data_IF_261570098234
#
_entry.id   IF_261570098234
#
_cell.length_a   1.000
_cell.length_b   1.000
_cell.length_c   1.000
_cell.angle_alpha   90.00
_cell.angle_beta   90.00
_cell.angle_gamma   90.00
#
_symmetry.space_group_name_H-M   'P 1'
#
loop_
_entity.id
_entity.type
_entity.pdbx_description
1 polymer ?
#
# COMPACT_ATOMS: atom_id res chain seq x y z
N UNK A 1 26.74 -28.20 -51.85
CA UNK A 1 27.82 -28.18 -51.17
C UNK A 1 27.02 -27.28 -50.02
N UNK A 2 26.75 -27.38 -48.93
CA UNK A 2 26.03 -26.37 -47.90
C UNK A 2 27.35 -25.86 -47.03
N UNK A 3 26.95 -24.63 -46.45
CA UNK A 3 27.56 -23.58 -45.73
C UNK A 3 26.89 -22.55 -44.92
N UNK A 4 25.81 -22.58 -44.17
CA UNK A 4 25.91 -22.09 -42.76
C UNK A 4 25.99 -21.43 -42.59
N UNK A 5 25.07 -20.02 -42.57
CA UNK A 5 24.50 -19.63 -41.27
C UNK A 5 25.24 -19.47 -40.09
N UNK A 6 25.16 -18.40 -39.71
CA UNK A 6 25.22 -17.76 -38.46
C UNK A 6 24.72 -16.63 -37.83
N UNK A 7 23.52 -16.90 -37.13
CA UNK A 7 22.86 -15.90 -36.41
C UNK A 7 23.26 -15.68 -35.16
N UNK A 8 24.06 -14.93 -34.58
CA UNK A 8 24.63 -14.51 -33.56
C UNK A 8 23.21 -13.65 -32.85
N UNK A 9 22.71 -15.25 -31.94
CA UNK A 9 21.26 -14.25 -31.31
C UNK A 9 21.94 -13.64 -30.07
N UNK A 10 20.93 -12.20 -30.44
CA UNK A 10 20.86 -11.51 -28.89
C UNK A 10 20.25 -11.78 -27.84
N UNK A 11 20.85 -12.39 -26.51
CA UNK A 11 20.29 -12.98 -25.85
C UNK A 11 19.84 -11.41 -25.16
N UNK A 12 18.88 -11.14 -24.74
CA UNK A 12 18.09 -10.10 -24.02
C UNK A 12 17.82 -10.40 -22.82
N UNK A 13 18.63 -10.21 -22.10
CA UNK A 13 18.24 -10.87 -20.33
C UNK A 13 16.90 -10.26 -20.34
N UNK A 14 15.60 -10.47 -20.36
CA UNK A 14 14.69 -9.88 -19.61
C UNK A 14 14.46 -10.61 -17.59
N UNK A 15 15.49 -9.26 -17.32
CA UNK A 15 15.20 -9.72 -15.66
C UNK A 15 13.96 -8.76 -15.49
N UNK A 16 12.91 -9.56 -15.43
CA UNK A 16 11.55 -8.83 -15.00
C UNK A 16 11.53 -8.81 -13.68
N UNK A 17 11.22 -7.59 -13.06
CA UNK A 17 11.03 -7.57 -12.03
C UNK A 17 9.78 -7.32 -11.91
N UNK A 18 9.60 -8.86 -10.86
CA UNK A 18 8.47 -8.58 -10.25
C UNK A 18 8.10 -7.84 -9.61
N UNK A 19 7.81 -6.99 -9.68
CA UNK A 19 6.85 -5.84 -9.09
C UNK A 19 5.83 -5.40 -9.63
N UNK A 20 4.54 -5.98 -9.22
CA UNK A 20 2.81 -5.62 -9.49
C UNK A 20 3.18 -3.70 -9.54
N UNK A 21 1.92 -3.10 -10.17
CA UNK A 21 1.36 -1.64 -9.73
C UNK A 21 0.95 -1.91 -8.75
N UNK A 22 1.39 -0.60 -8.21
CA UNK A 22 0.76 -0.14 -6.76
C UNK A 22 -0.89 0.49 -7.31
N UNK A 23 -1.43 -0.29 -6.70
CA UNK A 23 -2.95 -0.30 -6.86
C UNK A 23 -3.08 0.89 -5.39
N UNK A 24 -4.45 1.51 -6.02
CA UNK A 24 -5.09 2.82 -5.04
C UNK A 24 -6.93 2.41 -5.39
N UNK A 25 -7.23 2.72 -4.15
CA UNK A 25 -8.80 2.36 -4.06
C UNK A 25 -9.12 3.84 -2.81
N UNK A 26 -10.22 4.31 -3.42
CA UNK A 26 -10.98 5.45 -2.19
C UNK A 26 -10.44 6.81 -2.48
N UNK A 27 -11.35 7.44 -2.13
CA UNK A 27 -12.08 9.01 -2.57
C UNK A 27 -9.94 9.91 -1.64
N UNK A 28 -9.37 10.35 -2.44
CA UNK A 28 -8.37 11.57 -1.35
C UNK A 28 -8.72 12.22 -0.87
N UNK A 29 -8.04 12.66 -0.13
CA UNK A 29 -8.38 14.13 0.85
C UNK A 29 -8.72 15.09 0.13
N UNK A 30 -9.36 15.66 0.33
CA UNK A 30 -9.60 17.15 0.14
C UNK A 30 -8.13 18.50 0.30
N UNK A 31 -8.26 19.26 -0.16
CA UNK A 31 -6.75 20.29 -0.01
C UNK A 31 -7.10 20.42 1.55
N UNK A 32 -6.23 20.90 2.39
CA UNK A 32 -6.52 21.14 3.88
C UNK A 32 -7.29 23.14 3.76
N UNK A 33 -7.04 23.34 2.59
CA UNK A 33 -7.48 25.05 2.35
C UNK A 33 -9.08 24.97 2.26
N UNK A 34 -9.66 24.06 1.79
CA UNK A 34 -11.06 23.29 1.45
C UNK A 34 -11.77 23.22 3.15
N UNK A 35 -11.04 23.16 3.87
CA UNK A 35 -11.28 22.91 5.49
C UNK A 35 -11.35 24.06 6.30
N UNK A 36 -12.22 23.89 6.93
CA UNK A 36 -12.62 24.91 8.06
C UNK A 36 -11.03 25.16 9.43
N UNK A 37 -11.17 23.45 9.59
CA UNK A 37 -9.80 23.27 10.72
C UNK A 37 -9.38 21.98 10.29
N UNK A 38 -8.02 22.28 9.24
CA UNK A 38 -7.49 20.35 8.98
C UNK A 38 -6.85 20.17 9.88
N UNK A 39 -7.02 19.80 11.43
CA UNK A 39 -6.53 19.90 12.16
C UNK A 39 -6.61 18.13 12.53
N UNK A 40 -5.54 17.19 12.80
CA UNK A 40 -6.03 16.00 13.28
C UNK A 40 -5.28 15.59 14.22
N UNK A 41 -5.79 14.21 15.08
CA UNK A 41 -5.28 13.88 16.01
C UNK A 41 -5.09 12.07 15.47
N UNK A 42 -3.69 11.16 15.88
CA UNK A 42 -3.62 9.90 15.71
C UNK A 42 -4.20 9.42 16.33
N UNK A 43 -5.27 8.11 15.99
CA UNK A 43 -5.97 7.02 16.22
C UNK A 43 -5.10 6.21 17.68
N UNK A 44 -4.54 5.95 17.22
CA UNK A 44 -3.94 4.77 18.31
C UNK A 44 -1.78 4.81 17.68
N UNK A 45 -1.26 5.18 18.48
CA UNK A 45 -0.06 4.97 18.46
C UNK A 45 0.50 3.48 17.95
N UNK A 46 1.30 3.26 16.93
CA UNK A 46 2.55 1.70 16.88
C UNK A 46 2.54 1.56 17.80
N UNK A 47 2.69 0.45 17.94
CA UNK A 47 3.15 -0.46 18.94
C UNK A 47 4.89 -0.47 19.56
N UNK A 48 5.38 -0.42 20.76
CA UNK A 48 6.76 -0.10 20.42
C UNK A 48 7.59 -1.27 20.21
N UNK A 49 8.29 -0.79 19.45
CA UNK A 49 9.11 -2.04 18.19
C UNK A 49 8.53 -2.05 17.30
N UNK A 50 7.45 -1.96 16.51
CA UNK A 50 7.11 -1.90 15.43
C UNK A 50 7.43 -0.74 14.60
N UNK A 51 8.61 -0.88 14.30
CA UNK A 51 9.41 -0.15 12.96
C UNK A 51 8.38 0.53 11.70
N UNK A 52 8.15 -0.73 11.50
CA UNK A 52 7.29 -0.46 10.40
C UNK A 52 6.04 0.15 10.11
N UNK A 53 5.26 -0.15 11.32
CA UNK A 53 4.07 0.64 11.44
C UNK A 53 4.40 2.49 11.68
N UNK A 54 5.04 2.64 12.72
CA UNK A 54 6.00 3.43 12.75
C UNK A 54 6.29 5.04 11.80
N UNK A 55 6.78 3.91 10.56
CA UNK A 55 7.77 5.00 9.43
C UNK A 55 6.07 4.71 8.81
N UNK A 56 5.01 3.78 8.75
CA UNK A 56 4.25 4.32 7.74
C UNK A 56 3.06 5.68 8.11
N UNK A 57 3.16 5.54 9.29
CA UNK A 57 2.67 6.78 10.51
C UNK A 57 3.38 8.12 10.16
N UNK A 58 4.43 7.98 9.98
CA UNK A 58 5.44 9.20 9.47
C UNK A 58 5.33 9.61 8.36
N UNK A 59 5.40 8.47 7.46
CA UNK A 59 4.98 8.94 5.78
C UNK A 59 3.65 9.64 5.48
N UNK A 60 2.72 8.78 6.01
CA UNK A 60 0.98 9.80 6.28
C UNK A 60 1.47 10.78 6.78
N UNK A 61 1.68 11.45 7.82
CA UNK A 61 1.84 12.35 8.21
C UNK A 61 2.35 13.68 7.33
N UNK A 62 3.65 13.41 6.64
CA UNK A 62 4.75 14.09 5.71
C UNK A 62 3.30 14.30 4.57
N UNK A 63 2.63 13.24 4.09
CA UNK A 63 1.96 13.38 3.07
C UNK A 63 0.74 14.19 3.35
N UNK A 64 0.16 14.16 4.06
CA UNK A 64 -0.91 15.11 4.34
C UNK A 64 -0.19 16.17 5.01
N UNK A 65 0.79 16.70 5.45
CA UNK A 65 0.98 17.93 5.68
C UNK A 65 1.36 18.71 4.84
N UNK A 66 1.95 17.65 3.63
CA UNK A 66 2.24 18.38 1.91
C UNK A 66 0.71 19.41 1.61
N UNK A 67 -0.33 18.44 2.05
CA UNK A 67 -2.31 19.24 2.07
C UNK A 67 -2.24 20.17 2.21
N UNK A 68 -1.49 19.89 4.18
CA UNK A 68 -2.02 21.60 4.61
C UNK A 68 -2.37 21.20 5.72
N UNK A 69 -2.38 19.86 6.24
CA UNK A 69 -3.31 19.37 7.47
C UNK A 69 -2.02 19.50 8.42
N UNK A 70 -2.50 19.53 10.13
CA UNK A 70 -1.59 19.26 10.85
C UNK A 70 -1.92 18.76 12.01
N UNK A 71 -1.14 18.21 12.65
CA UNK A 71 -1.28 17.14 13.86
C UNK A 71 -2.14 17.92 15.16
N UNK A 72 -2.50 18.11 16.01
CA UNK A 72 -2.86 18.31 17.07
C UNK A 72 -3.05 17.40 18.08
N UNK A 73 -3.29 17.75 19.54
CA UNK A 73 -3.67 17.06 20.68
C UNK A 73 -5.33 16.93 20.19
N UNK A 74 -5.62 17.89 20.03
CA UNK A 74 -7.09 18.41 20.05
C UNK A 74 -7.73 18.34 18.68
N UNK A 75 -7.22 17.62 17.55
CA UNK A 75 -7.10 17.77 16.49
C UNK A 75 -8.99 17.61 16.43
N UNK A 76 -9.73 17.97 15.31
CA UNK A 76 -10.77 18.55 14.79
C UNK A 76 -11.08 16.70 14.38
N UNK A 77 -10.37 15.97 13.36
CA UNK A 77 -10.44 14.80 13.50
C UNK A 77 -9.71 14.27 13.50
N UNK A 78 -9.76 12.67 13.36
CA UNK A 78 -9.23 11.04 13.99
C UNK A 78 -8.70 10.43 12.90
N UNK A 79 -7.10 10.39 12.72
CA UNK A 79 -6.60 9.97 11.45
C UNK A 79 -6.05 8.45 12.42
N UNK A 80 -6.58 7.29 11.35
CA UNK A 80 -6.37 5.86 11.24
C UNK A 80 -5.57 5.66 10.27
N UNK A 81 -4.88 5.01 10.84
CA UNK A 81 -3.29 4.36 9.88
C UNK A 81 -3.24 2.59 10.19
N UNK A 82 -3.06 2.23 9.10
CA UNK A 82 -3.23 0.57 9.33
C UNK A 82 -2.15 -0.02 8.43
N UNK A 83 -1.10 -0.63 8.58
CA UNK A 83 -0.18 -1.50 7.34
C UNK A 83 -0.33 -2.92 7.91
N UNK A 84 -1.03 -4.01 6.88
CA UNK A 84 -0.95 -5.36 6.70
C UNK A 84 0.07 -5.99 5.60
N UNK A 85 0.67 -7.06 6.14
CA UNK A 85 1.46 -8.05 5.19
C UNK A 85 1.02 -8.99 5.06
N UNK A 86 0.36 -9.58 3.79
CA UNK A 86 -0.08 -11.01 4.28
C UNK A 86 0.93 -11.76 2.27
N UNK A 87 0.48 -13.06 2.85
CA UNK A 87 0.74 -13.88 1.41
C UNK A 87 0.02 -13.63 0.62
N UNK A 88 0.70 -13.05 -0.76
CA UNK A 88 -0.06 -12.88 -1.36
C UNK A 88 -1.30 -13.64 -2.37
N UNK A 89 -1.25 -14.77 -1.67
CA UNK A 89 -2.31 -16.23 -2.09
C UNK A 89 -3.93 -15.92 -0.97
N UNK A 90 -3.87 -15.17 -0.16
CA UNK A 90 -4.83 -14.96 0.57
C UNK A 90 -5.75 -13.90 -0.31
N UNK A 91 -6.86 -14.16 -1.29
CA UNK A 91 -7.52 -13.71 -1.82
C UNK A 91 -9.00 -14.26 -0.80
N UNK A 92 -9.43 -13.05 -0.17
CA UNK A 92 -10.49 -12.19 0.92
C UNK A 92 -11.58 -12.22 0.06
N UNK A 93 -12.34 -13.23 -0.90
CA UNK A 93 -13.61 -13.19 -1.69
C UNK A 93 -14.93 -12.43 -0.40
N UNK A 94 -14.81 -10.79 -0.90
CA UNK A 94 -15.96 -10.57 -0.48
C UNK A 94 -17.35 -11.06 -1.38
N UNK A 95 -17.77 -12.00 -0.15
CA UNK A 95 -19.67 -12.04 0.27
C UNK A 95 -19.76 -13.44 -0.70
N UNK A 96 -21.00 -14.51 -0.50
CA UNK A 96 -21.49 -15.46 -0.90
C UNK A 96 -20.72 -16.82 -1.01
N UNK A 97 -20.86 -17.93 -0.42
CA UNK A 97 -20.78 -19.14 -0.44
C UNK A 97 -20.24 -19.70 -1.66
N UNK A 98 -18.56 -19.17 -1.62
CA UNK A 98 -17.89 -20.01 -2.66
C UNK A 98 -16.75 -21.34 -1.76
N UNK A 99 -17.05 -22.40 -1.84
CA UNK A 99 -15.99 -23.38 -1.25
C UNK A 99 -14.66 -22.79 -1.31
N UNK A 100 -14.02 -23.29 0.02
CA UNK A 100 -12.23 -22.80 -0.32
C UNK A 100 -11.89 -23.20 -1.41
N UNK A 101 -11.12 -21.99 -1.98
CA UNK A 101 -10.92 -22.34 -3.60
C UNK A 101 -9.41 -23.48 -3.07
N UNK A 102 -9.47 -24.31 -4.02
CA UNK A 102 -8.10 -25.46 -3.92
C UNK A 102 -7.22 -24.47 -4.22
N UNK A 103 -5.94 -25.07 -3.48
CA UNK A 103 -4.74 -24.30 -2.88
C UNK A 103 -4.23 -25.16 -4.17
N UNK A 104 -4.57 -25.21 -5.46
CA UNK A 104 -3.69 -25.41 -6.50
C UNK A 104 -2.83 -23.91 -6.89
N UNK A 105 -1.70 -23.84 -5.96
CA UNK A 105 -0.44 -23.26 -6.46
C UNK A 105 0.20 -24.19 -7.16
N UNK A 106 0.08 -23.96 -8.34
CA UNK A 106 0.83 -24.88 -9.06
C UNK A 106 2.23 -24.46 -8.97
N UNK A 107 3.01 -25.22 -8.35
CA UNK A 107 4.22 -24.56 -8.17
C UNK A 107 5.30 -24.95 -8.88
N UNK A 108 5.08 -23.53 -9.55
CA UNK A 108 6.11 -23.95 -10.82
C UNK A 108 7.21 -23.56 -10.07
N UNK A 109 8.42 -24.87 -10.58
CA UNK A 109 9.56 -25.21 -9.93
C UNK A 109 10.61 -24.35 -9.83
N UNK A 110 10.98 -23.22 -10.73
CA UNK A 110 11.23 -22.05 -11.08
C UNK A 110 10.67 -20.79 -10.52
N UNK A 111 10.17 -20.47 -9.88
CA UNK A 111 9.67 -19.02 -9.43
C UNK A 111 10.59 -19.19 -8.00
N UNK A 112 11.57 -18.45 -8.05
CA UNK A 112 12.73 -18.30 -6.68
C UNK A 112 11.96 -16.76 -5.80
N UNK A 113 10.99 -16.63 -5.97
CA UNK A 113 10.13 -15.28 -5.56
C UNK A 113 9.14 -15.73 -4.68
N UNK A 114 8.90 -16.03 -2.91
CA UNK A 114 7.21 -15.39 -2.87
C UNK A 114 6.61 -13.90 -2.66
N UNK A 115 5.98 -13.93 -3.78
CA UNK A 115 5.58 -12.47 -3.61
C UNK A 115 4.27 -12.47 -2.25
N UNK A 116 5.13 -11.67 -1.30
CA UNK A 116 3.70 -10.78 -0.63
C UNK A 116 2.82 -9.29 -0.85
N UNK A 117 1.84 -9.23 -0.39
CA UNK A 117 0.71 -8.10 -0.35
C UNK A 117 1.42 -7.37 0.71
N UNK A 118 1.75 -6.07 0.37
CA UNK A 118 1.49 -4.91 1.43
C UNK A 118 0.39 -4.38 1.28
N UNK A 119 -0.50 -3.81 2.20
CA UNK A 119 -2.00 -2.70 2.22
C UNK A 119 -1.62 -1.80 3.17
N UNK A 120 -1.80 -0.81 2.81
CA UNK A 120 -1.66 0.14 3.84
C UNK A 120 -3.11 1.33 3.71
N UNK A 121 -3.80 1.04 4.49
CA UNK A 121 -5.27 1.79 4.70
C UNK A 121 -4.76 3.16 5.60
N UNK A 122 -5.60 4.05 5.10
CA UNK A 122 -5.60 5.53 6.00
C UNK A 122 -6.92 6.34 5.44
N UNK A 123 -7.04 6.56 6.72
CA UNK A 123 -8.85 7.34 7.26
C UNK A 123 -9.02 8.54 7.84
N UNK A 124 -9.25 9.28 7.38
CA UNK A 124 -9.76 10.35 8.56
C UNK A 124 -11.34 10.71 8.82
N UNK A 125 -11.27 10.85 9.82
CA UNK A 125 -12.65 10.63 10.73
C UNK A 125 -13.33 11.76 11.37
N UNK A 126 -14.26 12.79 11.45
CA UNK A 126 -14.97 13.72 12.09
C UNK A 126 -15.25 13.13 13.33
N UNK A 127 -14.41 13.86 14.70
CA UNK A 127 -14.53 13.33 15.56
C UNK A 127 -16.02 13.86 16.07
N UNK A 128 -16.25 15.08 16.07
CA UNK A 128 -17.83 15.40 16.41
C UNK A 128 -18.98 14.74 15.94
N UNK A 129 -18.78 14.41 14.40
CA UNK A 129 -20.74 13.32 14.12
C UNK A 129 -20.33 11.90 13.36
N UNK A 130 -18.61 11.55 13.28
CA UNK A 130 -18.18 10.28 13.22
C UNK A 130 -18.29 10.45 11.30
N UNK A 131 -18.16 11.51 10.73
CA UNK A 131 -18.61 11.23 9.22
C UNK A 131 -16.70 11.25 8.72
N UNK A 132 -16.87 10.14 7.87
CA UNK A 132 -15.37 9.99 7.08
C UNK A 132 -15.59 10.96 5.84
N UNK A 133 -14.27 11.59 6.30
CA UNK A 133 -14.02 12.49 5.10
C UNK A 133 -13.21 11.84 3.92
N UNK A 134 -12.04 10.79 4.31
CA UNK A 134 -11.98 9.79 3.51
C UNK A 134 -11.29 8.62 4.30
N UNK A 135 -11.20 7.76 3.06
CA UNK A 135 -10.75 6.25 3.59
C UNK A 135 -10.06 5.98 2.04
N UNK A 136 -9.02 5.57 2.00
CA UNK A 136 -7.98 4.93 1.01
C UNK A 136 -7.36 4.05 1.68
N UNK A 137 -7.05 3.36 0.72
CA UNK A 137 -6.06 1.93 0.52
C UNK A 137 -5.08 2.09 -0.55
N UNK A 138 -3.72 1.49 -0.10
CA UNK A 138 -2.43 1.32 -1.09
C UNK A 138 -2.37 0.49 -1.21
N UNK A 139 -1.95 -0.50 -2.23
CA UNK A 139 -1.24 -2.11 -2.29
C UNK A 139 -0.81 -2.39 -2.96
N UNK A 140 0.58 -3.15 -2.92
CA UNK A 140 1.77 -3.21 -3.33
C UNK A 140 1.85 -4.57 -3.52
N UNK A 141 1.90 -5.97 -4.31
CA UNK A 141 3.03 -6.71 -4.44
C UNK A 141 4.19 -6.71 -4.99
N UNK A 142 4.84 -6.95 -3.80
CA UNK A 142 6.57 -6.98 -4.05
C UNK A 142 7.40 -8.43 -3.41
N UNK A 143 8.63 -8.48 -4.26
CA UNK A 143 8.91 -9.91 -3.75
C UNK A 143 10.42 -9.60 -3.30
N UNK A 144 10.62 -10.08 -1.69
CA UNK A 144 11.41 -10.07 -0.96
C UNK A 144 11.18 -8.99 0.02
N UNK A 145 12.40 -8.58 0.98
CA UNK A 145 12.10 -7.63 2.22
C UNK A 145 11.93 -6.29 2.29
N UNK A 146 11.93 -5.58 1.03
CA UNK A 146 11.85 -4.28 1.00
C UNK A 146 10.35 -3.60 1.41
N UNK A 147 9.36 -3.64 1.92
CA UNK A 147 8.62 -2.67 2.27
C UNK A 147 9.26 -1.38 2.61
N UNK A 148 10.05 -1.14 3.06
CA UNK A 148 10.69 0.19 3.34
C UNK A 148 10.68 1.35 1.63
N UNK A 149 11.42 0.17 0.67
CA UNK A 149 11.16 1.11 -0.51
C UNK A 149 10.21 1.43 -1.26
N UNK A 150 9.03 0.39 -1.22
CA UNK A 150 7.75 0.70 -1.31
C UNK A 150 6.60 1.63 -0.68
N UNK A 151 6.96 1.70 0.22
CA UNK A 151 5.99 2.45 1.85
C UNK A 151 6.10 3.87 1.32
N UNK A 152 7.00 4.49 1.00
CA UNK A 152 7.15 6.03 0.82
C UNK A 152 6.13 6.23 -0.55
N UNK A 153 6.24 5.45 -1.33
CA UNK A 153 5.59 5.19 -2.64
C UNK A 153 3.41 5.06 -2.26
N UNK A 154 3.42 3.74 -1.21
CA UNK A 154 2.45 3.93 -0.99
C UNK A 154 1.82 4.95 0.14
N UNK A 155 2.37 6.00 0.68
CA UNK A 155 1.65 6.36 1.70
C UNK A 155 1.30 7.90 0.65
N UNK A 156 2.44 8.17 -0.20
CA UNK A 156 2.12 9.48 -0.94
C UNK A 156 0.72 9.02 -2.22
N UNK A 157 0.82 7.65 -2.58
CA UNK A 157 -0.09 7.17 -3.38
C UNK A 157 -2.19 7.31 -2.58
N UNK A 158 -1.99 6.79 -0.87
CA UNK A 158 -2.89 6.94 0.03
C UNK A 158 -3.39 8.75 0.52
N UNK A 159 -2.68 9.49 -0.29
CA UNK A 159 -3.07 10.69 0.35
C UNK A 159 -3.49 11.61 -0.78
N UNK A 160 -2.26 12.12 -1.69
CA UNK A 160 -2.09 12.67 -2.76
C UNK A 160 -2.56 11.83 -4.12
N UNK A 161 -2.37 11.14 -4.80
CA UNK A 161 -2.97 10.39 -5.77
C UNK A 161 -1.57 9.80 -6.58
#
# INVERSE_FOLDING_TARGET
MHARHAIAGALLSLVGACTSPLTREGRLPPAAAELADPTYVLAAQPAEGDAPASDAVALVRAALASKGYREAPNGHYRLEVGLAVAPAALDIGRGEAAEPPAVDAARNPIVLCRPRRHVLTVGMIDRTNGAVLFRNVAAARHCGPALEEILPRMARAAVNG
#
